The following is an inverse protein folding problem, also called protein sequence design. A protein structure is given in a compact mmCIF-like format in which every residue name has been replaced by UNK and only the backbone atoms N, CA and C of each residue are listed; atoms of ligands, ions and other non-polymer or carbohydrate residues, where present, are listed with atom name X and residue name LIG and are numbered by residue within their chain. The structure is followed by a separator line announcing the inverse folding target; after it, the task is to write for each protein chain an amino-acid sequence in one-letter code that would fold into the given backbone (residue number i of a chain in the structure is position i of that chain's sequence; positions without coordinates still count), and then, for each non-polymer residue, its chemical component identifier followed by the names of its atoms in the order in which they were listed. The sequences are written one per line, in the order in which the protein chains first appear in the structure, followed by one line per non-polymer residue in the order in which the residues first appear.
data_IF_087440816309
#
_entry.id   IF_087440816309
#
_cell.length_a   1.000
_cell.length_b   1.000
_cell.length_c   1.000
_cell.angle_alpha   90.00
_cell.angle_beta   90.00
_cell.angle_gamma   90.00
#
_symmetry.space_group_name_H-M   'P 1'
#
loop_
_entity.id
_entity.type
_entity.pdbx_description
1 polymer ?
#
# COMPACT_ATOMS: atom_id res chain seq x y z
N UNK A 1 -55.04 53.55 -9.56
CA UNK A 1 -54.10 52.65 -10.02
C UNK A 1 -53.10 52.98 -9.27
N UNK A 2 -52.47 52.19 -8.98
CA UNK A 2 -50.69 52.97 -8.63
C UNK A 2 -49.98 51.95 -8.95
N UNK A 3 -49.68 51.75 -9.84
CA UNK A 3 -48.25 50.85 -10.94
C UNK A 3 -47.33 51.40 -9.79
N UNK A 4 -46.88 49.99 -8.85
CA UNK A 4 -45.46 50.23 -8.72
C UNK A 4 -44.28 49.12 -9.25
N UNK A 5 -43.65 49.95 -10.08
CA UNK A 5 -42.69 48.92 -10.52
C UNK A 5 -41.78 48.75 -9.97
N UNK A 6 -41.30 47.49 -9.47
CA UNK A 6 -40.50 46.86 -9.02
C UNK A 6 -39.35 47.05 -9.95
N UNK A 7 -38.19 47.30 -9.80
CA UNK A 7 -36.95 46.76 -10.08
C UNK A 7 -36.62 45.57 -10.20
N UNK A 8 -36.21 45.09 -11.36
CA UNK A 8 -35.93 43.15 -11.84
C UNK A 8 -34.97 43.13 -10.87
N UNK A 9 -34.68 42.53 -9.63
CA UNK A 9 -33.87 41.62 -8.86
C UNK A 9 -33.26 40.86 -9.47
N UNK A 10 -33.39 40.33 -11.10
CA UNK A 10 -33.01 38.70 -11.23
C UNK A 10 -31.40 39.00 -11.72
N UNK A 11 -30.76 40.06 -12.17
CA UNK A 11 -29.38 40.60 -12.34
C UNK A 11 -28.68 40.19 -10.55
N UNK A 12 -28.78 40.42 -9.57
CA UNK A 12 -27.88 40.42 -8.60
C UNK A 12 -28.14 38.47 -7.78
N UNK A 13 -28.63 37.82 -8.55
CA UNK A 13 -28.82 36.33 -8.27
C UNK A 13 -27.65 35.49 -9.24
N UNK A 14 -27.49 36.14 -10.59
CA UNK A 14 -26.85 35.63 -11.50
C UNK A 14 -25.38 35.58 -11.37
N UNK A 15 -24.90 37.29 -10.40
CA UNK A 15 -23.43 37.01 -10.14
C UNK A 15 -23.10 36.31 -9.01
N UNK A 16 -23.74 35.34 -8.41
CA UNK A 16 -23.59 34.80 -7.38
C UNK A 16 -22.67 33.32 -7.94
N UNK A 17 -24.06 33.02 -9.18
CA UNK A 17 -23.36 31.60 -9.74
C UNK A 17 -21.78 31.24 -9.93
N UNK A 18 -21.15 32.73 -10.78
CA UNK A 18 -19.86 32.60 -11.05
C UNK A 18 -18.53 32.77 -10.22
N UNK A 19 -18.93 32.72 -8.81
CA UNK A 19 -17.70 32.28 -8.18
C UNK A 19 -17.66 30.97 -8.06
N UNK A 20 -18.02 30.04 -8.66
CA UNK A 20 -17.85 28.30 -8.61
C UNK A 20 -16.09 28.30 -8.86
N UNK A 21 -15.72 28.27 -7.38
CA UNK A 21 -14.20 27.81 -7.38
C UNK A 21 -13.84 26.88 -8.82
N UNK A 22 -12.84 27.14 -9.50
CA UNK A 22 -12.23 26.47 -10.02
C UNK A 22 -11.39 25.34 -9.92
N UNK A 23 -11.12 24.12 -10.39
CA UNK A 23 -11.06 22.72 -9.97
C UNK A 23 -9.96 22.88 -8.61
N UNK A 24 -9.86 21.95 -8.11
CA UNK A 24 -8.69 21.15 -6.84
C UNK A 24 -7.57 21.92 -7.02
N UNK A 25 -7.18 22.70 -6.76
CA UNK A 25 -5.70 23.27 -6.50
C UNK A 25 -5.13 22.22 -5.98
N UNK A 26 -4.03 21.59 -6.83
CA UNK A 26 -3.15 21.02 -5.97
C UNK A 26 -2.56 21.51 -4.45
N UNK A 27 -2.69 20.39 -3.30
CA UNK A 27 -1.87 21.00 -2.56
C UNK A 27 -0.41 21.13 -2.39
N UNK A 28 0.07 21.99 -2.34
CA UNK A 28 1.90 22.40 -2.35
C UNK A 28 2.34 21.72 -1.16
N UNK A 29 2.83 20.47 -0.84
CA UNK A 29 3.28 19.41 0.36
C UNK A 29 4.93 20.26 0.56
N UNK A 30 5.89 20.89 -0.47
CA UNK A 30 7.05 20.60 -0.96
C UNK A 30 7.74 21.23 0.45
N UNK A 31 7.26 21.68 1.19
CA UNK A 31 7.69 22.44 2.58
C UNK A 31 7.75 21.28 3.99
N UNK A 32 6.89 20.13 3.58
CA UNK A 32 7.10 19.34 4.53
C UNK A 32 8.02 18.29 4.62
N UNK A 33 9.10 18.46 5.59
CA UNK A 33 10.01 17.56 5.67
C UNK A 33 9.89 15.98 6.28
N UNK A 34 10.04 15.39 4.86
CA UNK A 34 9.28 14.35 4.97
C UNK A 34 10.14 13.35 4.16
N UNK A 35 10.91 12.30 4.47
CA UNK A 35 11.60 11.03 3.17
C UNK A 35 11.71 10.05 4.37
N UNK A 36 11.22 9.15 2.92
CA UNK A 36 10.73 7.81 3.40
C UNK A 36 11.81 6.94 2.51
N UNK A 37 12.62 6.26 3.88
CA UNK A 37 13.57 5.38 3.07
C UNK A 37 12.76 3.89 3.46
N UNK A 38 13.30 2.65 2.62
CA UNK A 38 12.82 1.63 2.72
C UNK A 38 14.09 0.79 3.23
N UNK A 39 13.83 0.32 4.96
CA UNK A 39 14.78 -1.10 4.99
C UNK A 39 14.63 -2.19 4.49
N UNK A 40 15.67 -2.13 3.64
CA UNK A 40 15.79 -3.86 3.09
C UNK A 40 16.52 -5.20 3.90
N UNK A 41 15.56 -5.48 4.39
CA UNK A 41 15.13 -6.56 5.07
C UNK A 41 15.86 -8.00 4.04
N UNK A 42 14.95 -8.27 3.09
CA UNK A 42 15.37 -9.17 2.16
C UNK A 42 16.69 -9.02 1.87
N UNK A 43 17.11 -7.72 1.70
CA UNK A 43 18.66 -7.71 1.71
C UNK A 43 19.71 -8.38 3.17
N UNK A 44 19.06 -8.13 3.89
CA UNK A 44 19.69 -8.36 5.29
C UNK A 44 20.10 -10.33 5.79
N UNK A 45 19.21 -10.58 4.92
CA UNK A 45 18.51 -12.23 5.08
C UNK A 45 20.53 -12.87 3.97
N UNK A 46 20.65 -12.04 3.03
CA UNK A 46 22.63 -12.42 2.69
C UNK A 46 23.79 -12.56 3.69
N UNK A 47 23.13 -11.91 4.34
CA UNK A 47 24.48 -12.29 5.91
C UNK A 47 23.93 -13.71 6.70
N UNK A 48 22.77 -14.53 6.58
CA UNK A 48 22.18 -15.55 7.37
C UNK A 48 23.19 -16.79 6.26
N UNK A 49 23.63 -17.63 7.20
CA UNK A 49 24.23 -18.71 7.06
C UNK A 49 23.73 -19.67 8.37
N UNK A 50 23.85 -21.16 7.82
CA UNK A 50 23.89 -22.33 8.90
C UNK A 50 24.47 -21.89 10.19
N UNK A 51 25.52 -21.68 10.36
CA UNK A 51 26.15 -21.18 11.50
C UNK A 51 26.41 -20.10 12.35
N UNK A 52 25.20 -19.07 11.92
CA UNK A 52 25.26 -17.76 12.43
C UNK A 52 23.82 -17.78 12.60
N UNK A 53 22.91 -18.54 12.66
CA UNK A 53 21.32 -17.81 12.95
C UNK A 53 21.19 -17.82 13.86
N UNK A 54 21.22 -17.96 15.45
CA UNK A 54 21.16 -17.32 16.72
C UNK A 54 21.92 -16.02 16.82
N UNK A 55 23.00 -15.58 16.02
CA UNK A 55 23.19 -14.51 15.77
C UNK A 55 22.33 -13.87 15.11
N UNK A 56 22.41 -13.77 14.07
CA UNK A 56 21.03 -13.31 13.21
C UNK A 56 19.83 -12.91 13.92
N UNK A 57 19.54 -14.17 14.23
CA UNK A 57 17.96 -13.88 15.00
C UNK A 57 18.13 -13.18 16.28
N UNK A 58 19.46 -12.46 17.18
CA UNK A 58 19.24 -11.71 18.11
C UNK A 58 19.34 -10.41 17.03
N UNK A 59 20.15 -10.22 16.31
CA UNK A 59 20.25 -8.79 15.66
C UNK A 59 19.38 -8.16 15.37
N UNK A 60 18.52 -9.57 14.47
CA UNK A 60 17.24 -8.69 13.81
C UNK A 60 15.76 -8.89 15.08
N UNK A 61 15.89 -8.74 15.92
CA UNK A 61 15.30 -9.26 17.14
C UNK A 61 15.41 -7.39 17.78
N UNK A 62 16.71 -7.20 17.72
CA UNK A 62 16.88 -5.89 18.11
C UNK A 62 16.93 -5.11 17.20
N UNK A 63 17.24 -4.80 15.86
CA UNK A 63 16.81 -3.99 15.24
C UNK A 63 15.88 -4.22 14.03
N UNK A 64 14.81 -5.05 14.16
CA UNK A 64 13.50 -5.06 13.39
C UNK A 64 12.49 -4.83 14.53
N UNK A 65 12.54 -5.20 15.42
CA UNK A 65 11.30 -5.46 17.06
C UNK A 65 10.23 -6.29 16.24
N UNK A 66 9.11 -5.64 16.44
CA UNK A 66 7.90 -6.11 15.81
C UNK A 66 7.51 -6.84 14.43
N UNK A 67 8.38 -6.17 13.79
CA UNK A 67 8.75 -6.54 12.66
C UNK A 67 8.89 -8.20 12.07
N UNK A 68 10.26 -8.43 12.71
CA UNK A 68 10.74 -9.47 12.75
C UNK A 68 9.90 -10.38 13.93
N UNK A 69 9.54 -10.70 14.92
CA UNK A 69 8.35 -11.12 15.59
C UNK A 69 7.40 -11.68 14.38
N UNK A 70 6.78 -11.28 13.79
CA UNK A 70 5.52 -10.94 12.88
C UNK A 70 6.01 -11.86 12.25
N UNK A 71 7.12 -11.42 11.26
CA UNK A 71 7.63 -11.84 9.60
C UNK A 71 8.04 -13.94 10.31
N UNK A 72 8.60 -14.07 11.54
CA UNK A 72 9.21 -15.32 11.84
C UNK A 72 7.33 -15.60 12.20
N UNK A 73 7.23 -15.31 12.48
CA UNK A 73 5.64 -16.32 13.23
C UNK A 73 4.49 -16.44 11.84
N UNK A 74 4.21 -15.42 11.48
CA UNK A 74 2.69 -15.26 10.49
C UNK A 74 3.18 -15.12 9.38
N UNK A 75 4.19 -14.75 8.73
CA UNK A 75 4.82 -14.57 7.15
C UNK A 75 5.62 -15.29 6.75
N UNK A 76 6.64 -16.04 7.91
CA UNK A 76 7.38 -16.78 6.69
C UNK A 76 7.66 -18.53 7.83
N UNK A 77 6.35 -18.18 8.75
CA UNK A 77 5.88 -19.39 9.72
C UNK A 77 6.90 -20.08 10.15
N UNK A 78 8.13 -19.37 10.50
CA UNK A 78 9.62 -20.33 11.04
C UNK A 78 9.15 -20.54 12.79
N UNK A 79 8.14 -19.91 13.06
CA UNK A 79 7.99 -20.54 14.55
C UNK A 79 8.52 -18.97 15.49
N UNK A 80 8.45 -19.14 16.45
CA UNK A 80 8.84 -18.04 17.45
C UNK A 80 9.71 -18.03 17.85
N UNK A 81 10.59 -16.53 17.42
CA UNK A 81 12.09 -16.25 17.27
C UNK A 81 13.01 -16.16 18.79
N UNK A 82 11.74 -16.21 19.58
CA UNK A 82 12.81 -16.50 21.17
C UNK A 82 12.24 -17.80 21.69
N UNK A 83 12.56 -18.51 20.76
CA UNK A 83 12.23 -19.98 20.84
C UNK A 83 13.41 -20.70 19.76
N UNK A 84 14.91 -20.60 20.45
CA UNK A 84 16.31 -20.84 19.91
C UNK A 84 16.72 -22.21 19.74
N UNK A 85 15.40 -23.22 19.82
CA UNK A 85 15.60 -24.57 19.63
C UNK A 85 15.01 -24.95 18.27
N UNK A 86 14.09 -24.83 17.96
CA UNK A 86 13.20 -24.49 16.90
C UNK A 86 13.67 -23.49 15.85
N UNK A 87 14.10 -22.54 16.17
CA UNK A 87 14.70 -21.47 14.90
C UNK A 87 15.92 -22.05 14.07
N UNK A 88 17.14 -22.73 14.67
CA UNK A 88 18.01 -23.04 13.92
C UNK A 88 17.42 -24.04 12.96
N UNK A 89 17.06 -24.80 12.96
CA UNK A 89 16.71 -26.01 11.43
C UNK A 89 15.54 -25.41 10.81
N UNK A 90 14.37 -24.76 11.32
CA UNK A 90 13.82 -24.20 10.83
C UNK A 90 14.37 -23.08 9.34
N UNK A 91 15.27 -21.99 9.66
CA UNK A 91 15.64 -20.94 9.22
C UNK A 91 17.26 -21.67 8.20
N UNK A 92 17.79 -22.34 8.78
CA UNK A 92 18.66 -23.36 8.18
C UNK A 92 18.14 -24.32 6.91
N UNK A 93 16.37 -24.71 7.17
CA UNK A 93 15.80 -25.04 5.64
C UNK A 93 15.60 -24.43 4.79
N UNK A 94 14.92 -23.29 5.59
CA UNK A 94 14.04 -22.24 4.40
C UNK A 94 15.75 -21.78 3.47
N UNK A 95 16.46 -21.30 3.81
CA UNK A 95 17.39 -20.64 3.38
C UNK A 95 18.36 -21.59 1.88
N UNK A 96 18.37 -23.28 2.47
CA UNK A 96 18.77 -24.15 1.91
C UNK A 96 18.08 -24.80 0.94
N UNK A 97 16.93 -24.32 0.71
CA UNK A 97 15.50 -24.64 -0.46
C UNK A 97 16.05 -24.10 -2.28
N UNK A 98 15.70 -24.64 -2.97
CA UNK A 98 16.27 -24.07 -4.01
C UNK A 98 14.94 -23.31 -4.64
N UNK A 99 13.73 -23.16 -4.26
CA UNK A 99 12.67 -22.59 -4.48
C UNK A 99 12.80 -20.60 -3.57
N UNK A 100 13.36 -20.93 -2.02
CA UNK A 100 13.82 -19.74 -1.35
C UNK A 100 14.96 -19.07 -2.07
N UNK A 101 15.60 -19.48 -2.83
CA UNK A 101 16.95 -19.57 -3.56
C UNK A 101 16.50 -18.59 -5.02
N UNK A 102 15.76 -19.40 -5.77
CA UNK A 102 14.94 -18.69 -6.96
C UNK A 102 13.96 -17.56 -6.54
N UNK A 103 12.98 -17.73 -5.50
CA UNK A 103 12.53 -16.65 -5.39
C UNK A 103 13.53 -14.70 -4.95
N UNK A 104 14.09 -15.61 -4.12
CA UNK A 104 15.31 -14.48 -4.11
C UNK A 104 15.94 -13.47 -5.57
N UNK A 105 16.24 -14.48 -6.02
CA UNK A 105 17.63 -14.28 -7.16
C UNK A 105 16.04 -13.26 -8.06
N UNK A 106 14.73 -13.69 -7.85
CA UNK A 106 13.53 -12.58 -8.68
C UNK A 106 13.53 -11.54 -8.13
N UNK A 107 13.08 -11.52 -6.85
CA UNK A 107 13.37 -10.38 -5.76
C UNK A 107 14.45 -9.42 -6.77
N UNK A 108 15.45 -9.62 -6.61
CA UNK A 108 17.09 -8.86 -6.44
C UNK A 108 16.96 -8.70 -8.36
N UNK A 109 16.50 -9.39 -8.91
CA UNK A 109 16.76 -8.92 -10.39
C UNK A 109 15.27 -7.69 -10.87
N UNK A 110 14.11 -8.23 -9.93
CA UNK A 110 13.06 -6.72 -10.06
C UNK A 110 13.21 -5.78 -9.46
N UNK A 111 14.50 -5.97 -8.06
CA UNK A 111 14.55 -4.72 -7.22
C UNK A 111 15.50 -4.54 -7.28
N UNK A 112 16.36 -3.85 -7.91
CA UNK A 112 18.30 -3.85 -7.74
C UNK A 112 17.83 -2.89 -6.36
N UNK A 113 16.92 -1.59 -6.99
CA UNK A 113 17.01 -0.29 -5.51
C UNK A 113 14.98 -0.41 -5.32
N UNK A 114 14.97 0.40 -4.66
CA UNK A 114 13.42 0.80 -4.35
C UNK A 114 12.97 2.35 -4.31
N UNK A 115 13.92 3.50 -5.04
CA UNK A 115 14.02 4.81 -5.19
C UNK A 115 12.84 5.16 -5.51
N UNK A 116 12.47 4.48 -6.93
CA UNK A 116 10.94 4.87 -7.06
C UNK A 116 9.95 5.00 -6.09
N UNK A 117 9.88 3.59 -5.52
CA UNK A 117 9.39 3.62 -4.07
C UNK A 117 9.10 4.02 -3.17
N UNK A 118 10.10 4.82 -2.51
CA UNK A 118 11.06 5.46 -1.95
C UNK A 118 10.33 7.03 -2.46
N UNK A 119 10.28 7.35 -3.41
CA UNK A 119 9.53 8.98 -3.65
C UNK A 119 8.05 8.90 -3.78
N UNK A 120 7.95 7.61 -4.06
CA UNK A 120 6.19 7.74 -3.94
C UNK A 120 5.83 7.73 -2.94
N UNK A 121 6.26 6.93 -1.87
CA UNK A 121 5.66 6.74 -0.12
C UNK A 121 6.11 8.37 -0.10
N UNK A 122 7.16 8.81 -0.33
CA UNK A 122 7.62 10.07 0.68
C UNK A 122 6.80 11.25 0.11
N UNK A 123 6.17 11.16 -1.35
CA UNK A 123 4.88 11.34 -1.84
C UNK A 123 3.72 12.17 -1.28
N UNK A 124 3.41 10.59 -0.97
CA UNK A 124 2.51 10.23 -0.41
C UNK A 124 2.26 10.70 1.34
N UNK A 125 3.43 10.24 1.62
CA UNK A 125 3.49 10.95 3.79
C UNK A 125 3.45 12.11 3.75
N UNK A 126 3.98 12.52 2.72
CA UNK A 126 3.98 14.16 2.79
C UNK A 126 2.33 14.96 2.64
N UNK A 127 1.98 14.45 1.91
CA UNK A 127 0.24 14.53 1.80
C UNK A 127 -0.65 14.11 2.88
N UNK A 128 -0.47 12.90 3.29
CA UNK A 128 -0.83 12.48 3.92
C UNK A 128 -0.69 13.01 5.85
N UNK A 129 0.93 13.59 5.88
CA UNK A 129 0.87 14.73 7.34
C UNK A 129 0.16 15.83 7.06
N UNK A 130 -0.14 16.27 5.44
CA UNK A 130 -0.57 17.77 5.33
C UNK A 130 -1.93 17.34 5.84
N UNK A 131 -2.97 16.65 5.46
CA UNK A 131 -4.17 15.86 5.48
C UNK A 131 -4.41 15.56 7.15
N UNK A 132 -3.44 15.29 7.86
CA UNK A 132 -3.33 14.94 9.08
C UNK A 132 -2.38 14.52 9.50
N UNK A 133 -1.63 16.07 10.32
CA UNK A 133 -0.71 16.44 11.02
C UNK A 133 -0.07 16.10 12.30
N UNK A 134 -1.22 15.13 12.76
CA UNK A 134 -0.89 14.34 14.17
C UNK A 134 -0.49 13.06 13.49
N UNK A 135 -0.37 12.28 12.46
CA UNK A 135 0.06 11.49 11.87
C UNK A 135 1.31 11.01 12.40
N UNK A 136 1.84 9.86 12.77
CA UNK A 136 2.85 8.97 13.47
C UNK A 136 3.23 8.04 11.77
N UNK A 137 4.62 8.04 10.98
CA UNK A 137 5.02 7.73 10.04
C UNK A 137 5.77 6.43 10.47
N UNK A 138 5.14 5.05 10.20
CA UNK A 138 5.74 4.28 9.92
C UNK A 138 7.56 3.97 9.51
N UNK A 139 7.66 3.05 9.96
CA UNK A 139 9.03 2.30 9.26
C UNK A 139 8.33 1.56 8.23
N UNK A 140 9.41 1.64 7.24
CA UNK A 140 9.06 0.78 5.92
C UNK A 140 10.01 -0.02 5.67
N UNK A 141 9.55 -1.43 5.46
CA UNK A 141 10.24 -2.59 5.59
C UNK A 141 10.06 -3.72 4.35
N UNK A 142 10.95 -3.48 3.15
CA UNK A 142 10.96 -4.80 2.44
C UNK A 142 11.32 -5.87 2.59
N UNK A 143 10.45 -7.08 2.09
CA UNK A 143 10.96 -8.83 2.67
C UNK A 143 10.34 -9.40 1.10
N UNK A 144 10.70 -10.48 1.68
CA UNK A 144 9.73 -11.77 0.68
C UNK A 144 9.73 -13.07 2.10
N UNK A 145 8.87 -13.46 1.50
CA UNK A 145 8.23 -14.95 2.53
C UNK A 145 7.15 -15.55 2.03
N UNK A 146 7.85 -16.00 0.80
CA UNK A 146 7.23 -17.09 -0.35
C UNK A 146 5.82 -16.51 -0.56
N UNK A 147 5.22 -15.62 -0.72
CA UNK A 147 4.14 -14.92 -1.25
C UNK A 147 2.52 -15.36 -0.47
N UNK A 148 3.56 -15.27 0.94
CA UNK A 148 1.73 -14.74 2.39
C UNK A 148 1.25 -13.30 2.32
N UNK A 149 1.69 -12.12 2.24
CA UNK A 149 1.42 -11.01 2.48
C UNK A 149 1.65 -10.08 1.80
N UNK A 150 1.01 -8.77 1.24
CA UNK A 150 1.46 -8.00 0.42
C UNK A 150 2.44 -6.92 1.45
N UNK A 151 1.34 -6.21 2.20
CA UNK A 151 1.45 -5.10 2.84
C UNK A 151 1.28 -5.15 4.57
N UNK A 152 1.60 -6.04 5.01
CA UNK A 152 1.21 -6.35 6.31
C UNK A 152 1.12 -5.07 7.28
N UNK A 153 0.21 -4.30 8.02
CA UNK A 153 0.70 -2.69 8.72
C UNK A 153 0.49 -3.85 10.55
N UNK A 154 1.69 -3.40 10.93
CA UNK A 154 2.41 -3.94 12.56
C UNK A 154 2.34 -2.21 13.21
N UNK A 155 2.81 -3.06 14.33
CA UNK A 155 2.89 -1.82 15.42
C UNK A 155 3.45 -0.28 14.94
N UNK A 156 4.57 -0.70 14.63
CA UNK A 156 5.44 0.32 14.36
C UNK A 156 6.27 0.30 12.91
N UNK A 157 5.46 -0.47 12.23
CA UNK A 157 5.91 -0.84 10.25
C UNK A 157 4.93 -0.98 9.36
N UNK A 158 5.05 -0.41 8.68
CA UNK A 158 4.82 -1.50 7.47
C UNK A 158 5.26 -2.14 6.30
N UNK A 159 5.14 -3.53 6.22
CA UNK A 159 5.85 -4.71 5.36
C UNK A 159 5.73 -4.05 4.08
N UNK A 160 6.65 -4.55 3.48
CA UNK A 160 6.25 -4.58 1.70
C UNK A 160 7.23 -5.90 0.93
N UNK A 161 5.62 -7.04 1.28
CA UNK A 161 6.55 -8.32 0.32
C UNK A 161 6.71 -8.12 -0.95
N UNK A 162 8.12 -8.16 -1.06
CA UNK A 162 8.15 -7.67 -2.77
C UNK A 162 8.32 -8.98 -3.90
N UNK A 163 7.75 -10.14 -3.17
CA UNK A 163 7.79 -11.21 -3.84
C UNK A 163 6.00 -11.15 -4.42
N UNK A 164 5.35 -10.37 -3.41
CA UNK A 164 3.67 -10.17 -3.92
C UNK A 164 3.94 -9.12 -5.06
N UNK A 165 4.86 -8.48 -5.40
CA UNK A 165 4.98 -7.53 -6.69
C UNK A 165 6.04 -7.89 -8.02
N UNK A 166 6.08 -9.17 -7.98
CA UNK A 166 7.25 -9.22 -9.46
C UNK A 166 7.07 -9.14 -10.66
N UNK A 167 5.77 -8.71 -10.98
CA UNK A 167 5.47 -8.04 -12.25
C UNK A 167 4.17 -9.38 -12.59
N UNK A 168 3.30 -8.66 -13.51
CA UNK A 168 1.93 -9.28 -13.71
C UNK A 168 2.33 -11.00 -14.22
N UNK A 169 3.51 -11.09 -15.13
CA UNK A 169 4.02 -12.28 -15.91
C UNK A 169 5.09 -13.10 -14.79
N UNK A 170 5.46 -13.02 -13.96
CA UNK A 170 6.29 -13.34 -13.08
C UNK A 170 6.07 -15.20 -12.90
N UNK A 171 7.59 -15.78 -12.98
CA UNK A 171 6.97 -17.26 -13.18
C UNK A 171 6.03 -18.15 -12.12
N UNK A 172 6.52 -17.35 -10.93
CA UNK A 172 6.18 -17.75 -9.64
C UNK A 172 4.35 -17.73 -9.60
N UNK A 173 3.56 -16.42 -10.27
CA UNK A 173 2.21 -16.29 -10.13
C UNK A 173 1.03 -17.66 -10.93
N UNK A 174 1.52 -17.90 -11.91
CA UNK A 174 0.72 -19.46 -12.32
C UNK A 174 0.52 -20.45 -11.28
N UNK A 175 1.52 -20.83 -10.43
CA UNK A 175 1.31 -21.72 -9.21
C UNK A 175 0.05 -20.92 -8.52
N UNK A 176 0.27 -20.12 -7.65
CA UNK A 176 -0.71 -19.31 -6.93
C UNK A 176 -2.08 -18.82 -7.35
N UNK A 177 -2.45 -18.92 -9.19
CA UNK A 177 -3.76 -18.78 -9.31
C UNK A 177 -4.57 -19.66 -8.68
N UNK A 178 -4.31 -20.92 -8.41
CA UNK A 178 -5.47 -21.74 -7.26
C UNK A 178 -5.37 -21.54 -6.20
N UNK A 179 -4.69 -20.42 -5.56
CA UNK A 179 -5.27 -19.58 -4.15
C UNK A 179 -5.76 -18.37 -4.38
N UNK A 180 -5.35 -17.57 -5.55
CA UNK A 180 -5.43 -16.07 -5.30
C UNK A 180 -5.91 -15.70 -6.72
N UNK A 181 -7.00 -14.98 -6.78
CA UNK A 181 -8.10 -15.19 -7.96
C UNK A 181 -7.12 -13.98 -9.11
N UNK A 182 -7.31 -14.49 -10.22
CA UNK A 182 -6.50 -13.73 -11.70
C UNK A 182 -6.90 -12.19 -11.47
N UNK A 183 -7.90 -11.42 -11.22
CA UNK A 183 -8.00 -10.14 -11.18
C UNK A 183 -7.41 -9.58 -9.61
N UNK A 184 -6.80 -10.51 -9.18
CA UNK A 184 -5.95 -10.22 -7.91
C UNK A 184 -4.60 -9.84 -8.11
N UNK A 185 -4.35 -11.04 -8.57
CA UNK A 185 -2.92 -11.11 -9.14
C UNK A 185 -2.07 -10.46 -10.54
N UNK A 186 -2.96 -9.84 -11.21
CA UNK A 186 -2.77 -9.23 -12.36
C UNK A 186 -2.20 -7.60 -12.15
N UNK A 187 -2.51 -7.55 -10.80
CA UNK A 187 -2.07 -6.36 -9.81
C UNK A 187 -0.69 -6.34 -8.96
N UNK A 188 0.15 -7.46 -9.21
CA UNK A 188 1.15 -8.01 -8.16
C UNK A 188 2.52 -7.67 -9.39
N UNK A 189 2.38 -5.76 -9.32
CA UNK A 189 3.28 -5.12 -10.26
C UNK A 189 3.95 -4.42 -9.31
N UNK A 190 5.44 -3.96 -9.69
CA UNK A 190 5.98 -3.02 -9.26
C UNK A 190 5.38 -1.41 -8.92
N UNK A 191 4.22 -1.30 -9.92
CA UNK A 191 3.69 0.33 -9.54
C UNK A 191 2.42 -0.11 -8.82
N UNK A 192 2.46 -1.17 -8.16
CA UNK A 192 1.28 -1.10 -7.06
C UNK A 192 1.84 -0.92 -5.81
N UNK A 193 3.06 -1.33 -5.63
CA UNK A 193 3.59 -1.01 -4.07
C UNK A 193 3.01 -0.22 -3.50
N UNK A 194 3.18 1.50 -4.02
CA UNK A 194 3.20 2.41 -3.77
C UNK A 194 1.85 2.53 -2.60
N UNK A 195 0.72 2.66 -4.40
CA UNK A 195 -1.02 2.96 -3.70
C UNK A 195 -0.96 2.05 -3.04
N UNK A 196 -0.73 0.25 -2.93
CA UNK A 196 -1.08 -0.71 -2.01
C UNK A 196 -0.75 -0.63 -0.51
N UNK A 197 0.55 -0.09 -0.29
CA UNK A 197 0.99 0.26 1.15
C UNK A 197 0.31 1.12 1.38
N UNK A 198 -0.14 2.44 0.82
CA UNK A 198 -0.41 3.17 1.17
C UNK A 198 -1.93 3.14 1.72
N UNK A 199 -2.73 2.60 1.04
CA UNK A 199 -3.61 2.03 1.22
C UNK A 199 -4.16 1.32 2.53
N UNK A 200 -3.09 0.18 2.41
CA UNK A 200 -3.04 -0.45 3.76
C UNK A 200 -3.60 0.23 4.83
N UNK A 201 -2.32 0.80 4.96
CA UNK A 201 -1.74 1.88 5.90
C UNK A 201 -2.77 2.64 6.19
N UNK A 202 -3.78 4.02 5.55
CA UNK A 202 -4.81 4.35 5.69
C UNK A 202 -6.21 3.28 6.21
N UNK A 203 -5.98 2.25 5.82
CA UNK A 203 -7.29 1.06 6.31
C UNK A 203 -7.26 0.70 7.75
N UNK A 204 -5.81 0.25 8.28
CA UNK A 204 -5.44 -0.35 8.93
C UNK A 204 -5.31 0.72 10.71
N UNK A 205 -4.49 2.00 9.90
CA UNK A 205 -4.38 2.49 10.84
C UNK A 205 -5.14 4.14 11.16
N UNK A 206 -5.46 4.84 10.07
CA UNK A 206 -6.59 6.07 9.83
C UNK A 206 -7.98 6.05 9.80
N UNK A 207 -8.09 4.66 8.96
CA UNK A 207 -9.74 4.57 9.14
C UNK A 207 -10.08 3.30 8.93
N UNK A 208 -10.24 2.26 10.08
CA UNK A 208 -10.81 1.18 10.34
C UNK A 208 -11.61 1.03 10.04
N UNK A 209 -12.23 -0.03 9.21
CA UNK A 209 -13.79 -0.37 8.91
C UNK A 209 -13.99 -0.87 9.85
N UNK A 210 -15.75 -0.21 10.71
CA UNK A 210 -16.18 -0.62 11.52
C UNK A 210 -16.99 -1.86 11.82
N UNK A 211 -16.05 -2.85 12.16
CA UNK A 211 -17.08 -4.44 12.34
C UNK A 211 -18.69 -4.60 12.33
N UNK A 212 -19.50 -3.76 12.70
CA UNK A 212 -20.69 -3.55 12.55
C UNK A 212 -20.97 -2.74 11.47
N UNK A 213 -20.33 -2.34 10.66
CA UNK A 213 -21.03 -1.85 9.09
C UNK A 213 -21.20 -3.20 7.89
N UNK A 214 -22.80 -3.50 8.03
CA UNK A 214 -23.13 -4.90 7.53
C UNK A 214 -23.70 -4.47 6.32
N UNK A 215 -24.58 -3.54 5.88
CA UNK A 215 -24.91 -3.05 4.80
C UNK A 215 -24.03 -2.92 3.42
N UNK A 216 -24.45 -3.42 2.31
CA UNK A 216 -24.32 -2.93 1.48
C UNK A 216 -23.68 -1.63 0.43
N UNK A 217 -24.86 -0.88 1.28
CA UNK A 217 -24.39 0.76 1.15
C UNK A 217 -23.40 1.45 1.92
N UNK A 218 -23.17 0.89 3.49
CA UNK A 218 -22.17 1.49 4.40
C UNK A 218 -20.62 0.77 3.52
N UNK A 219 -20.64 -0.21 3.01
CA UNK A 219 -19.43 -0.67 2.79
C UNK A 219 -19.14 -0.07 0.86
N UNK A 220 -19.93 0.73 0.26
CA UNK A 220 -20.16 1.23 -0.77
C UNK A 220 -19.26 2.76 -0.10
N UNK A 221 -20.06 3.27 1.06
CA UNK A 221 -19.36 4.62 1.14
C UNK A 221 -18.29 4.53 1.56
N UNK A 222 -17.88 3.52 2.67
CA UNK A 222 -16.54 2.84 2.71
C UNK A 222 -15.12 3.22 2.33
N UNK A 223 -15.95 2.09 0.88
CA UNK A 223 -14.66 2.32 -0.16
C UNK A 223 -14.73 3.59 -0.72
N UNK A 224 -15.53 4.40 -0.99
CA UNK A 224 -15.78 5.91 -1.30
C UNK A 224 -15.01 6.63 -0.51
N UNK A 225 -14.92 6.84 0.67
CA UNK A 225 -14.25 7.24 1.80
C UNK A 225 -12.20 7.21 1.38
N UNK A 226 -12.18 5.90 1.53
CA UNK A 226 -11.19 5.09 0.59
C UNK A 226 -10.37 5.42 -0.44
N UNK A 227 -11.16 5.42 -1.51
CA UNK A 227 -10.69 6.14 -2.84
C UNK A 227 -10.51 7.52 -2.78
N UNK A 228 -11.02 8.35 -1.98
CA UNK A 228 -11.08 9.54 -1.40
C UNK A 228 -9.73 10.32 -0.99
N UNK A 229 -9.70 9.69 -0.14
CA UNK A 229 -8.29 9.49 0.77
C UNK A 229 -6.96 9.44 -0.32
N UNK A 230 -7.08 8.10 -0.68
CA UNK A 230 -6.30 8.09 -1.56
C UNK A 230 -6.03 8.67 -2.75
N UNK A 231 -6.93 9.27 -3.33
CA UNK A 231 -7.21 10.57 -4.61
C UNK A 231 -6.66 11.65 -3.77
N UNK A 232 -6.53 12.45 -2.60
CA UNK A 232 -6.22 13.51 -2.24
C UNK A 232 -4.74 13.56 -1.78
N UNK A 233 -3.87 12.20 -1.19
CA UNK A 233 -2.44 11.58 -1.28
C UNK A 233 -2.03 11.51 -2.32
N UNK A 234 -2.62 11.13 -3.25
CA UNK A 234 -1.41 10.06 -4.78
C UNK A 234 -2.22 10.73 -5.67
N UNK A 235 -2.39 12.41 -5.46
CA UNK A 235 -3.11 13.08 -6.89
C UNK A 235 -1.72 12.41 -8.38
N UNK A 236 -1.24 12.19 -8.44
CA UNK A 236 -0.50 11.65 -9.73
C UNK A 236 -0.44 10.54 -10.23
N UNK A 237 -1.19 9.76 -9.13
CA UNK A 237 -0.92 7.85 -9.03
C UNK A 237 -2.49 8.19 -10.11
N UNK A 238 -2.28 7.33 -11.21
CA UNK A 238 -3.62 6.83 -12.29
C UNK A 238 -4.50 6.20 -11.12
N UNK A 239 -5.88 6.59 -11.97
CA UNK A 239 -7.47 5.53 -10.51
C UNK A 239 -6.80 4.56 -11.59
N UNK A 240 -6.74 4.04 -12.73
CA UNK A 240 -6.52 2.06 -12.63
C UNK A 240 -5.53 1.97 -11.84
N UNK A 241 -4.35 2.22 -11.07
CA UNK A 241 -3.76 1.68 -9.80
C UNK A 241 -4.10 2.08 -8.63
N UNK A 242 -4.87 3.29 -8.41
CA UNK A 242 -5.50 3.17 -7.06
C UNK A 242 -7.34 2.05 -7.09
N UNK A 243 -7.94 2.33 -7.84
CA UNK A 243 -8.85 1.32 -7.99
C UNK A 243 -8.29 -0.10 -8.52
N UNK A 244 -7.22 -0.56 -9.27
CA UNK A 244 -7.01 -1.61 -9.71
C UNK A 244 -8.13 -2.14 -11.19
N UNK A 245 -8.49 -1.23 -11.51
CA UNK A 245 -9.06 -1.73 -12.83
C UNK A 245 -8.14 -1.86 -14.42
N UNK A 246 -7.96 -2.71 -15.65
CA UNK A 246 -7.56 -2.51 -16.83
C UNK A 246 -7.93 -1.05 -17.07
N UNK A 247 -7.50 -0.27 -18.13
CA UNK A 247 -7.94 0.70 -19.06
C UNK A 247 -9.25 0.58 -19.81
N UNK A 248 -9.29 -0.78 -20.41
CA UNK A 248 -10.42 -1.15 -20.52
C UNK A 248 -11.84 -0.95 -19.45
N UNK A 249 -11.99 -1.24 -18.64
CA UNK A 249 -12.60 -1.60 -17.82
C UNK A 249 -13.09 -0.20 -16.95
N UNK A 250 -11.98 0.68 -17.02
CA UNK A 250 -12.04 2.09 -16.34
C UNK A 250 -12.58 2.91 -17.68
N UNK A 251 -12.22 2.52 -18.98
CA UNK A 251 -13.40 3.47 -19.80
C UNK A 251 -14.69 3.15 -19.75
N UNK A 252 -14.64 1.83 -19.48
CA UNK A 252 -16.29 1.30 -19.52
C UNK A 252 -16.97 1.28 -18.39
N UNK A 253 -16.38 1.96 -17.57
CA UNK A 253 -17.06 2.50 -16.50
C UNK A 253 -17.49 3.58 -16.54
N UNK A 254 -16.82 4.54 -16.91
CA UNK A 254 -16.89 6.09 -17.63
C UNK A 254 -17.71 5.88 -18.36
N UNK A 255 -17.80 5.00 -19.14
CA UNK A 255 -18.94 5.48 -20.33
C UNK A 255 -20.01 5.26 -20.07
N UNK A 256 -20.50 4.16 -18.92
CA UNK A 256 -21.54 3.90 -18.39
C UNK A 256 -22.02 4.43 -17.20
N UNK A 257 -21.21 5.11 -17.19
CA UNK A 257 -21.64 5.69 -15.06
C UNK A 257 -23.12 6.08 -15.14
N UNK A 258 -23.76 6.88 -15.95
CA UNK A 258 -25.04 7.34 -15.75
C UNK A 258 -26.32 6.19 -16.24
N UNK A 259 -25.61 4.83 -16.38
CA UNK A 259 -26.60 3.82 -16.36
C UNK A 259 -26.39 2.99 -15.06
N UNK A 260 -25.36 3.31 -14.21
CA UNK A 260 -25.06 2.45 -13.12
C UNK A 260 -25.81 3.61 -11.39
N UNK A 261 -25.79 4.50 -11.94
CA UNK A 261 -25.93 5.67 -11.08
C UNK A 261 -27.25 6.71 -11.47
#
# INVERSE_FOLDING_TARGET
MLKINVPQIYGFFFIIVLFSCNGETRVDVSHIDVDIQIERFDRALDSLHADNVLAKNREWLHRYGYFYADYMQYMLEAGNPLDSAHIVPALTQVIATDDFRALKASVYETYPDLAAQEEGLTDAFKHLTYYFPTLTIPRFIAFFSGFAVQTPVGEDYVGIGLDMFLGADSKFYPALRESIPYYLSRRFTPENIVPRTVESYIREELYPQNDLDVTLLQHMVYQGKILYVMDRVMPDVADTLKIGYTREQWEWAERYESDIW
#
